data_IF_612186266496
#
_entry.id   IF_612186266496
#
_cell.length_a   1.000
_cell.length_b   1.000
_cell.length_c   1.000
_cell.angle_alpha   90.00
_cell.angle_beta   90.00
_cell.angle_gamma   90.00
#
_symmetry.space_group_name_H-M   'P 1'
#
loop_
_entity.id
_entity.type
_entity.pdbx_description
1 polymer ?
#
# COMPACT_ATOMS: atom_id res chain seq x y z
N UNK A 1 15.63 -16.49 -10.72
CA UNK A 1 14.91 -17.05 -9.25
C UNK A 1 15.23 -15.90 -8.22
N UNK A 2 14.49 -15.82 -7.00
CA UNK A 2 15.09 -15.33 -6.16
C UNK A 2 15.95 -15.68 -5.33
N UNK A 3 16.69 -14.31 -4.72
CA UNK A 3 18.08 -14.60 -3.68
C UNK A 3 17.90 -14.58 -2.27
N UNK A 4 17.64 -15.16 -1.66
CA UNK A 4 17.88 -15.59 -0.11
C UNK A 4 18.53 -14.92 0.70
N UNK A 5 17.97 -13.93 1.30
CA UNK A 5 18.80 -12.92 1.93
C UNK A 5 18.78 -13.52 3.38
N UNK A 6 17.69 -13.84 3.81
CA UNK A 6 17.50 -14.35 5.60
C UNK A 6 16.09 -15.81 5.04
N UNK A 7 16.39 -16.77 5.71
CA UNK A 7 15.59 -17.80 5.52
C UNK A 7 15.18 -17.72 7.04
N UNK A 8 13.62 -17.70 7.32
CA UNK A 8 13.06 -17.74 8.42
C UNK A 8 12.30 -18.78 8.77
N UNK A 9 12.65 -20.21 7.94
CA UNK A 9 12.28 -21.62 8.47
C UNK A 9 13.02 -21.92 9.60
N UNK A 10 12.53 -22.71 10.64
CA UNK A 10 13.15 -23.40 11.05
C UNK A 10 13.61 -22.26 12.80
N UNK A 11 13.21 -20.86 12.62
CA UNK A 11 13.71 -19.69 13.76
C UNK A 11 12.65 -19.78 14.68
N UNK A 12 11.29 -20.47 14.39
CA UNK A 12 10.40 -20.54 15.52
C UNK A 12 10.30 -21.67 16.46
N UNK A 13 9.87 -21.53 17.40
CA UNK A 13 9.98 -22.39 18.28
C UNK A 13 9.35 -24.11 17.69
N UNK A 14 10.17 -25.28 18.56
CA UNK A 14 9.97 -26.50 17.81
C UNK A 14 8.77 -26.81 18.03
N UNK A 15 7.56 -26.39 18.16
CA UNK A 15 6.35 -27.15 18.32
C UNK A 15 5.32 -26.05 17.89
N UNK A 16 4.74 -26.45 17.16
CA UNK A 16 3.76 -25.59 16.62
C UNK A 16 3.58 -24.91 15.33
N UNK A 17 3.02 -24.11 14.93
CA UNK A 17 2.77 -23.74 13.41
C UNK A 17 3.63 -22.46 13.07
N UNK A 18 4.87 -22.42 13.16
CA UNK A 18 5.63 -20.80 13.67
C UNK A 18 6.41 -21.05 12.47
N UNK A 19 6.46 -19.98 11.58
CA UNK A 19 7.22 -19.36 10.32
C UNK A 19 8.16 -18.25 10.58
N UNK A 20 9.39 -18.20 10.83
CA UNK A 20 10.11 -16.41 10.73
C UNK A 20 9.76 -15.99 9.72
N UNK A 21 11.05 -14.46 9.74
CA UNK A 21 10.50 -13.26 8.63
C UNK A 21 11.72 -13.48 7.78
N UNK A 22 11.09 -14.01 6.45
CA UNK A 22 11.83 -14.64 5.51
C UNK A 22 12.18 -13.39 4.58
N UNK A 23 13.46 -13.32 4.22
CA UNK A 23 13.84 -11.93 3.07
C UNK A 23 14.79 -12.22 1.56
N UNK A 24 13.73 -11.78 0.67
CA UNK A 24 13.98 -12.23 -0.75
C UNK A 24 14.39 -11.00 -1.69
N UNK A 25 16.11 -10.81 -2.08
CA UNK A 25 16.07 -10.07 -3.17
C UNK A 25 15.64 -10.88 -4.23
N UNK A 26 14.72 -9.83 -5.32
CA UNK A 26 14.22 -10.23 -6.28
C UNK A 26 14.20 -9.55 -7.62
N UNK A 27 13.97 -9.81 -9.07
CA UNK A 27 13.85 -8.78 -9.34
C UNK A 27 12.43 -8.26 -9.79
N UNK A 28 11.96 -7.14 -10.70
CA UNK A 28 10.74 -6.94 -11.17
C UNK A 28 9.84 -8.09 -11.96
N UNK A 29 10.43 -9.31 -12.69
CA UNK A 29 9.47 -9.97 -13.33
C UNK A 29 9.24 -11.02 -12.50
N UNK A 30 9.55 -11.09 -11.07
CA UNK A 30 9.34 -12.44 -10.26
C UNK A 30 7.48 -12.41 -9.93
N UNK A 31 7.31 -13.68 -9.69
CA UNK A 31 5.74 -13.56 -9.68
C UNK A 31 5.47 -12.87 -7.89
N UNK A 32 6.69 -12.74 -7.45
CA UNK A 32 6.71 -12.41 -5.67
C UNK A 32 6.74 -10.81 -5.95
N UNK A 33 6.66 -10.12 -7.28
CA UNK A 33 6.57 -8.35 -7.19
C UNK A 33 5.23 -8.10 -7.61
N UNK A 34 4.47 -9.40 -8.02
CA UNK A 34 3.22 -9.07 -8.31
C UNK A 34 1.90 -9.68 -7.44
N UNK A 35 2.08 -10.47 -6.98
CA UNK A 35 1.38 -11.25 -5.86
C UNK A 35 1.67 -11.01 -4.51
N UNK A 36 0.79 -11.09 -4.12
CA UNK A 36 0.55 -10.63 -2.30
C UNK A 36 1.11 -11.85 -1.30
N UNK A 37 2.19 -12.24 -0.88
CA UNK A 37 2.27 -13.26 0.26
C UNK A 37 2.05 -12.67 1.22
N UNK A 38 1.19 -12.89 1.74
CA UNK A 38 0.26 -13.17 3.05
C UNK A 38 0.64 -13.84 4.44
N UNK A 39 2.15 -13.37 4.54
CA UNK A 39 2.73 -14.52 5.70
C UNK A 39 4.32 -13.06 5.95
N UNK A 40 5.31 -14.13 6.42
CA UNK A 40 6.58 -13.14 7.04
C UNK A 40 7.11 -13.19 5.89
N UNK A 41 6.83 -12.59 4.96
CA UNK A 41 7.49 -12.09 3.55
C UNK A 41 7.90 -11.32 3.41
N UNK A 42 9.19 -10.71 3.06
CA UNK A 42 9.46 -8.90 2.94
C UNK A 42 10.32 -9.79 1.16
N UNK A 43 10.16 -9.15 0.38
CA UNK A 43 10.50 -8.75 -1.29
C UNK A 43 11.51 -7.58 -1.21
N UNK A 44 12.51 -7.70 -1.55
CA UNK A 44 13.08 -6.84 -1.73
C UNK A 44 13.83 -6.03 -3.45
N UNK A 45 13.31 -5.19 -3.79
CA UNK A 45 13.65 -4.48 -5.59
C UNK A 45 14.72 -3.42 -5.19
N UNK A 46 15.92 -3.27 -5.92
CA UNK A 46 16.87 -2.38 -5.53
C UNK A 46 16.33 -1.51 -7.32
N UNK A 47 16.03 -0.12 -7.19
CA UNK A 47 15.58 0.59 -8.09
C UNK A 47 17.07 1.98 -8.29
N UNK A 48 17.14 2.11 -9.03
CA UNK A 48 18.86 3.54 -9.52
C UNK A 48 18.57 4.52 -8.23
N UNK A 49 16.75 5.13 -8.74
CA UNK A 49 16.82 6.23 -8.03
C UNK A 49 15.36 6.35 -8.03
N UNK A 50 14.92 7.82 -7.72
CA UNK A 50 12.89 7.39 -6.57
C UNK A 50 12.04 7.53 -8.25
N UNK A 51 12.66 7.72 -9.05
CA UNK A 51 11.73 7.81 -10.31
C UNK A 51 11.44 6.26 -10.80
N UNK A 52 12.45 5.19 -10.96
CA UNK A 52 12.35 4.30 -11.25
C UNK A 52 11.82 3.22 -10.44
N UNK A 53 12.22 3.67 -8.82
CA UNK A 53 11.33 2.85 -8.02
C UNK A 53 9.71 3.44 -7.76
N UNK A 54 9.38 4.33 -8.53
CA UNK A 54 7.48 4.86 -8.25
C UNK A 54 7.19 3.96 -9.42
N UNK A 55 8.26 4.20 -11.20
CA UNK A 55 7.87 3.41 -11.67
C UNK A 55 7.76 1.70 -11.77
N UNK A 56 8.84 1.39 -10.93
CA UNK A 56 8.61 -0.36 -10.93
C UNK A 56 6.97 -0.17 -10.12
N UNK A 57 6.78 0.31 -9.09
CA UNK A 57 6.23 0.37 -7.71
C UNK A 57 4.91 0.08 -8.70
N UNK A 58 4.34 1.55 -9.91
CA UNK A 58 2.99 1.23 -10.77
C UNK A 58 3.11 0.50 -11.79
N UNK A 59 3.79 -0.46 -12.03
CA UNK A 59 4.18 -1.15 -13.36
C UNK A 59 4.31 -2.85 -13.01
N UNK A 60 4.53 -2.73 -11.70
CA UNK A 60 4.75 -4.54 -11.19
C UNK A 60 3.57 -4.75 -10.28
N UNK A 61 3.52 -3.94 -9.39
CA UNK A 61 1.90 -4.49 -8.72
C UNK A 61 0.87 -3.62 -9.21
N UNK A 62 -0.36 -4.34 -8.79
CA UNK A 62 -1.74 -4.18 -9.21
C UNK A 62 -2.59 -4.03 -8.22
N UNK A 63 -1.90 -3.36 -6.92
CA UNK A 63 -2.83 -3.29 -5.97
C UNK A 63 -2.28 -2.04 -5.70
N UNK A 64 -3.04 -1.34 -5.21
CA UNK A 64 -2.49 0.08 -4.41
C UNK A 64 -3.01 0.54 -3.22
N UNK A 65 -3.01 -0.06 -2.16
CA UNK A 65 -3.49 -0.25 -0.65
C UNK A 65 -3.04 1.17 -0.16
N UNK A 66 -1.30 0.95 0.12
CA UNK A 66 -0.41 1.63 0.76
C UNK A 66 0.81 1.90 0.46
N UNK A 67 1.88 3.06 0.38
CA UNK A 67 2.72 3.13 0.19
C UNK A 67 3.56 4.56 0.96
N UNK A 68 5.34 3.37 1.63
CA UNK A 68 5.69 5.02 2.38
C UNK A 68 7.19 5.20 1.62
N UNK A 69 7.44 6.06 1.87
CA UNK A 69 8.97 6.75 1.81
C UNK A 69 9.43 7.11 2.98
N UNK A 70 10.81 6.49 2.87
CA UNK A 70 11.29 6.76 4.44
C UNK A 70 13.04 8.09 3.39
N UNK A 71 12.98 9.37 3.66
CA UNK A 71 13.75 10.42 2.80
C UNK A 71 14.02 11.65 3.83
N UNK A 72 15.39 12.29 4.13
CA UNK A 72 15.34 13.59 4.60
C UNK A 72 15.41 15.14 3.17
N UNK A 73 15.25 14.76 2.56
CA UNK A 73 14.79 15.65 0.65
C UNK A 73 13.47 15.35 0.63
N UNK A 74 12.83 16.87 1.24
CA UNK A 74 11.62 17.38 1.24
C UNK A 74 10.92 17.61 -0.51
N UNK A 75 12.30 17.31 -1.19
CA UNK A 75 11.79 17.40 -3.05
C UNK A 75 11.24 16.07 -2.94
N UNK A 76 12.11 14.60 -3.08
CA UNK A 76 11.65 13.49 -2.73
C UNK A 76 10.27 13.26 -2.56
N UNK A 77 10.15 13.27 -1.47
CA UNK A 77 8.94 13.70 -0.60
C UNK A 77 7.75 14.00 -1.17
N UNK A 78 7.50 15.12 -2.01
CA UNK A 78 7.07 15.98 -2.58
C UNK A 78 7.04 15.33 -3.76
N UNK A 79 7.71 14.79 -4.71
CA UNK A 79 7.73 14.19 -5.93
C UNK A 79 6.72 12.24 -5.69
N UNK A 80 6.90 11.71 -4.72
CA UNK A 80 6.44 10.59 -3.74
C UNK A 80 5.46 10.89 -3.84
N UNK A 81 4.86 12.04 -3.14
CA UNK A 81 3.11 12.11 -2.95
C UNK A 81 2.71 12.72 -4.46
N UNK A 82 3.48 13.09 -5.40
CA UNK A 82 2.61 13.44 -6.94
C UNK A 82 2.12 12.25 -7.61
N UNK A 83 3.65 11.30 -7.15
CA UNK A 83 3.52 10.08 -8.08
C UNK A 83 3.24 8.91 -7.68
N UNK A 84 2.79 8.63 -6.76
CA UNK A 84 2.61 7.49 -5.61
C UNK A 84 1.54 7.10 -6.40
N UNK A 85 1.12 5.91 -6.53
CA UNK A 85 -0.04 5.13 -7.34
C UNK A 85 -1.12 4.07 -5.93
N UNK A 86 -0.35 4.50 -4.57
CA UNK A 86 -1.18 4.12 -3.75
C UNK A 86 -2.57 4.91 -2.84
N UNK A 87 -3.14 4.26 -2.77
CA UNK A 87 -4.77 5.16 -2.03
C UNK A 87 -3.98 6.06 -0.62
N UNK A 88 -3.15 5.27 -0.01
CA UNK A 88 -2.48 5.80 1.40
C UNK A 88 -1.00 6.05 0.82
N UNK A 89 -0.78 7.08 1.88
CA UNK A 89 0.80 7.56 1.91
C UNK A 89 1.72 7.85 2.87
N UNK A 90 2.11 7.60 3.15
CA UNK A 90 3.34 7.64 4.27
C UNK A 90 4.40 8.56 3.87
N UNK A 91 4.94 9.58 5.04
CA UNK A 91 6.06 10.44 4.46
C UNK A 91 7.28 10.28 5.73
N UNK A 92 8.46 8.91 6.13
CA UNK A 92 8.57 8.25 7.37
C UNK A 92 7.98 7.89 8.42
N UNK A 93 6.91 7.61 8.13
CA UNK A 93 6.11 6.73 8.57
C UNK A 93 5.66 5.32 8.33
N UNK A 94 6.07 4.10 8.56
CA UNK A 94 5.41 2.66 8.80
C UNK A 94 4.64 2.01 8.00
N UNK A 95 3.51 2.61 8.81
CA UNK A 95 1.74 2.39 8.32
C UNK A 95 1.28 3.69 8.12
N UNK A 96 1.06 3.46 6.93
CA UNK A 96 0.45 4.95 6.83
C UNK A 96 -1.23 4.69 6.51
N UNK A 97 -1.81 4.21 7.63
CA UNK A 97 -2.90 4.13 8.49
C UNK A 97 -3.55 5.49 8.66
N UNK A 98 -4.79 5.60 8.40
CA UNK A 98 -5.43 7.03 8.67
C UNK A 98 -6.13 6.62 10.25
N UNK A 99 -6.10 7.95 10.51
CA UNK A 99 -7.23 8.44 11.46
C UNK A 99 -8.74 8.06 10.84
N UNK A 100 -9.73 7.30 12.09
CA UNK A 100 -11.12 6.89 11.49
C UNK A 100 -11.80 8.49 11.09
N UNK A 101 -11.36 9.23 11.38
CA UNK A 101 -11.92 10.45 10.88
C UNK A 101 -11.28 10.50 9.16
N UNK A 102 -10.66 10.19 8.88
CA UNK A 102 -10.44 10.06 7.43
C UNK A 102 -10.79 9.11 6.80
N UNK A 103 -10.71 8.95 5.20
CA UNK A 103 -10.93 7.71 4.88
C UNK A 103 -9.63 6.97 4.50
N UNK A 104 -10.44 5.69 4.89
CA UNK A 104 -9.41 4.79 4.50
C UNK A 104 -9.37 3.43 2.92
N UNK A 105 -8.68 4.91 2.95
CA UNK A 105 -8.11 4.40 0.89
C UNK A 105 -7.64 3.67 0.94
N UNK A 106 -7.74 2.99 -0.35
CA UNK A 106 -7.26 2.44 -1.42
C UNK A 106 -7.28 2.52 -3.01
N UNK A 107 -6.45 2.17 -3.68
CA UNK A 107 -6.64 2.16 -5.63
C UNK A 107 -6.36 0.86 -5.79
N UNK A 108 -6.64 1.12 -7.30
CA UNK A 108 -6.62 -0.30 -8.74
C UNK A 108 -7.65 -1.58 -8.06
N UNK A 109 -6.27 -2.77 -7.73
CA UNK A 109 -6.96 -3.70 -7.12
C UNK A 109 -7.48 -3.78 -5.66
N UNK A 110 -6.83 -2.90 -5.02
CA UNK A 110 -7.42 -2.93 -3.74
C UNK A 110 -7.94 -1.80 -2.81
N UNK A 111 -8.65 -1.25 -4.22
CA UNK A 111 -10.01 -1.22 -3.68
C UNK A 111 -11.85 -1.30 -4.37
N UNK A 112 -12.73 -1.28 -4.40
CA UNK A 112 -13.95 -1.58 -4.81
C UNK A 112 -14.78 -0.57 -4.51
N UNK A 113 -15.73 0.01 -5.49
CA UNK A 113 -16.59 1.14 -5.41
C UNK A 113 -15.60 2.55 -5.35
N UNK A 114 -16.87 3.44 -5.06
CA UNK A 114 -16.16 5.19 -5.20
C UNK A 114 -16.08 5.69 -4.01
N UNK A 115 -16.99 5.12 -2.82
CA UNK A 115 -16.59 5.75 -1.39
C UNK A 115 -15.96 4.98 -0.32
N UNK A 116 -14.87 5.86 -0.33
CA UNK A 116 -13.97 4.49 1.09
C UNK A 116 -14.52 4.51 2.68
N UNK A 117 -13.81 3.21 2.91
CA UNK A 117 -13.98 2.81 4.38
C UNK A 117 -13.78 4.42 5.04
N UNK A 118 -14.78 4.49 6.44
CA UNK A 118 -14.80 5.43 7.51
C UNK A 118 -14.49 7.24 6.89
N UNK A 119 -14.52 7.79 7.96
CA UNK A 119 -14.41 9.69 7.40
C UNK A 119 -15.55 9.92 7.10
N UNK A 120 -15.76 11.12 6.33
CA UNK A 120 -16.85 11.37 5.53
C UNK A 120 -17.45 10.65 4.53
N UNK A 121 -16.35 9.61 3.91
CA UNK A 121 -16.90 8.64 3.27
C UNK A 121 -17.70 7.49 3.49
N UNK A 122 -17.56 6.98 4.35
CA UNK A 122 -18.26 5.82 5.56
C UNK A 122 -19.82 6.41 5.90
N UNK A 123 -19.45 8.07 5.97
CA UNK A 123 -21.24 8.41 6.20
C UNK A 123 -21.80 8.46 4.72
N UNK A 124 -20.83 9.19 4.04
CA UNK A 124 -21.79 8.73 2.73
C UNK A 124 -22.31 7.53 2.38
N UNK A 125 -21.34 6.73 2.41
CA UNK A 125 -21.92 5.16 2.19
C UNK A 125 -23.33 4.36 2.58
N UNK A 126 -23.49 4.90 3.59
CA UNK A 126 -24.73 4.44 4.28
C UNK A 126 -25.73 5.83 4.51
N UNK A 127 -26.03 6.93 3.57
CA UNK A 127 -26.67 7.55 3.59
C UNK A 127 -27.41 7.64 2.28
N UNK A 128 -28.30 8.12 1.93
CA UNK A 128 -29.10 8.73 0.52
C UNK A 128 -29.28 10.50 0.51
N UNK A 129 -28.97 10.96 -0.75
CA UNK A 129 -29.01 12.02 -0.91
C UNK A 129 -30.69 12.65 -0.92
N UNK A 130 -31.68 13.15 -0.90
CA UNK A 130 -32.49 13.81 -0.80
C UNK A 130 -32.97 15.04 -1.42
N UNK A 131 -32.94 15.81 -2.54
CA UNK A 131 -32.45 17.02 -3.07
C UNK A 131 -34.41 17.69 -3.47
N UNK A 132 -34.60 18.58 -2.23
CA UNK A 132 -36.04 19.18 -2.54
C UNK A 132 -35.92 20.70 -3.04
N UNK A 133 -36.85 21.09 -4.17
CA UNK A 133 -37.06 22.33 -4.56
C UNK A 133 -38.20 22.46 -4.22
N UNK A 134 -38.47 23.86 -3.64
CA UNK A 134 -39.84 24.09 -3.30
C UNK A 134 -39.74 25.57 -3.63
N UNK A 135 -40.80 26.01 -3.86
CA UNK A 135 -41.52 27.37 -3.91
C UNK A 135 -42.95 28.25 -3.42
N UNK A 136 -42.56 28.95 -2.68
CA UNK A 136 -43.45 29.87 -1.95
C UNK A 136 -44.28 30.59 -2.93
N UNK A 137 -45.80 31.16 -3.26
CA UNK A 137 -46.22 31.90 -3.54
C UNK A 137 -46.89 32.56 -2.45
#
# INVERSE_FOLDING_TARGET
GAKMLRDGRGTGPAKGFFVGPTLLEIAPESPLAREEVFGPVLSVLYAKDLDEALRLMAETNEYGNAASIYTASGSAAREFKRKATSGMLGVNVGVAAPMAFFPFSGRRKSFFGDLHATGRDGVEFYTTKKVITARWF
#
